data_IF_678769695557
#
_entry.id   IF_678769695557
#
_cell.length_a   1.000
_cell.length_b   1.000
_cell.length_c   1.000
_cell.angle_alpha   90.00
_cell.angle_beta   90.00
_cell.angle_gamma   90.00
#
_symmetry.space_group_name_H-M   'P 1'
#
loop_
_entity.id
_entity.type
_entity.pdbx_description
1 polymer ?
#
# COMPACT_ATOMS: atom_id res chain seq x y z
N UNK A 1 0.85 1.17 -8.38
CA UNK A 1 0.05 -0.30 -7.84
C UNK A 1 -0.94 -0.22 -8.05
N UNK A 2 -1.50 -1.59 -9.18
CA UNK A 2 -2.70 -1.64 -9.06
C UNK A 2 -3.28 -2.42 -8.34
N UNK A 3 -4.86 -2.57 -7.82
CA UNK A 3 -5.53 -3.64 -6.96
C UNK A 3 -5.72 -4.61 -7.90
N UNK A 4 -5.42 -6.19 -7.41
CA UNK A 4 -5.82 -6.87 -8.22
C UNK A 4 -7.71 -8.03 -7.48
N UNK A 5 -8.72 -7.68 -8.03
CA UNK A 5 -9.68 -8.28 -7.69
C UNK A 5 -9.60 -9.56 -8.32
N UNK A 6 -9.15 -10.72 -7.03
CA UNK A 6 -9.19 -11.71 -6.82
C UNK A 6 -10.39 -12.63 -6.16
N UNK A 7 -11.16 -13.61 -6.84
CA UNK A 7 -12.62 -14.04 -6.96
C UNK A 7 -12.16 -15.06 -5.46
N UNK A 8 -10.71 -16.08 -5.56
CA UNK A 8 -10.61 -16.43 -4.30
C UNK A 8 -10.90 -15.47 -3.14
N UNK A 9 -10.24 -14.51 -3.32
CA UNK A 9 -10.31 -13.59 -1.77
C UNK A 9 -11.79 -13.46 -1.54
N UNK A 10 -12.88 -13.17 -2.77
CA UNK A 10 -14.10 -12.48 -2.00
C UNK A 10 -14.51 -13.84 -0.45
N UNK A 11 -14.37 -15.12 -0.56
CA UNK A 11 -14.77 -15.89 0.71
C UNK A 11 -14.26 -15.72 1.29
N UNK A 12 -12.54 -15.22 1.07
CA UNK A 12 -11.98 -15.03 2.60
C UNK A 12 -12.26 -13.39 3.20
N UNK A 13 -12.54 -12.84 2.69
CA UNK A 13 -12.92 -11.85 2.62
C UNK A 13 -14.29 -11.42 3.04
N UNK A 14 -15.08 -11.86 2.84
CA UNK A 14 -16.93 -12.34 3.63
C UNK A 14 -16.42 -13.09 5.13
N UNK A 15 -16.02 -14.38 4.99
CA UNK A 15 -15.26 -15.30 5.78
C UNK A 15 -14.61 -14.46 7.58
N UNK A 16 -14.23 -13.17 7.04
CA UNK A 16 -13.28 -12.14 7.92
C UNK A 16 -14.23 -11.49 8.64
N UNK A 17 -15.30 -11.29 8.32
CA UNK A 17 -16.49 -10.60 8.61
C UNK A 17 -17.44 -10.76 9.05
N UNK A 18 -17.91 -10.57 10.57
CA UNK A 18 -19.09 -11.35 11.12
C UNK A 18 -19.11 -10.35 12.91
N UNK A 19 -20.40 -10.70 13.42
CA UNK A 19 -20.79 -9.88 14.30
C UNK A 19 -21.14 -10.80 15.32
N UNK A 20 -21.04 -10.62 16.54
CA UNK A 20 -20.67 -11.39 18.05
C UNK A 20 -21.57 -10.10 18.97
N UNK A 21 -22.09 -10.46 20.38
CA UNK A 21 -23.05 -10.34 20.59
C UNK A 21 -22.62 -8.54 21.25
N UNK A 22 -21.20 -8.34 21.48
CA UNK A 22 -20.43 -7.34 22.15
C UNK A 22 -19.58 -6.84 21.09
N UNK A 23 -18.82 -7.77 20.15
CA UNK A 23 -18.34 -7.03 19.18
C UNK A 23 -18.48 -7.11 17.43
N UNK A 24 -18.30 -6.30 16.58
CA UNK A 24 -18.51 -6.43 15.20
C UNK A 24 -17.18 -6.27 14.70
N UNK A 25 -16.99 -7.52 13.78
CA UNK A 25 -15.68 -8.13 13.75
C UNK A 25 -15.50 -7.71 11.83
N UNK A 26 -14.29 -6.64 11.75
CA UNK A 26 -14.33 -6.07 10.20
C UNK A 26 -12.88 -7.10 9.68
N UNK A 27 -12.59 -7.59 8.60
CA UNK A 27 -11.35 -8.12 8.25
C UNK A 27 -11.29 -8.10 7.05
N UNK A 28 -10.01 -7.58 5.63
CA UNK A 28 -10.00 -8.04 4.87
C UNK A 28 -8.50 -8.60 4.11
N UNK A 29 -8.42 -9.08 3.11
CA UNK A 29 -7.39 -9.26 2.60
C UNK A 29 -7.13 -8.97 0.65
N UNK A 30 -6.42 -7.50 1.02
CA UNK A 30 -6.70 -6.92 -0.35
C UNK A 30 -5.29 -6.90 -0.80
N UNK A 31 -5.12 -7.56 -2.26
CA UNK A 31 -4.26 -7.39 -3.12
C UNK A 31 -3.55 -6.53 -3.79
N UNK A 32 -2.35 -6.16 -4.02
CA UNK A 32 -1.76 -4.85 -5.13
C UNK A 32 -0.53 -5.53 -5.72
N UNK A 33 -0.14 -5.33 -6.65
CA UNK A 33 0.74 -4.85 -7.73
C UNK A 33 1.99 -3.77 -7.36
N UNK A 34 3.11 -4.48 -7.11
CA UNK A 34 4.21 -3.54 -6.59
C UNK A 34 4.92 -2.43 -7.69
N UNK A 35 4.04 -2.92 -8.99
CA UNK A 35 4.54 -1.96 -10.15
C UNK A 35 4.12 -0.22 -9.68
N UNK A 36 5.07 0.02 -9.58
CA UNK A 36 4.83 2.12 -9.57
C UNK A 36 4.35 2.14 -10.45
N UNK A 37 3.58 3.27 -10.73
CA UNK A 37 2.33 3.90 -12.14
C UNK A 37 2.12 5.35 -11.67
N UNK A 38 2.26 6.21 -12.33
CA UNK A 38 1.83 7.44 -12.02
C UNK A 38 2.32 8.09 -10.56
N UNK A 39 1.55 8.43 -9.85
CA UNK A 39 2.25 9.01 -8.80
C UNK A 39 2.65 7.75 -7.47
N UNK A 40 2.85 6.84 -7.43
CA UNK A 40 3.27 5.75 -6.92
C UNK A 40 4.89 6.49 -7.05
N UNK A 41 5.56 6.86 -8.27
CA UNK A 41 6.67 7.19 -8.74
C UNK A 41 7.47 8.16 -7.29
N UNK A 42 6.15 9.20 -7.62
CA UNK A 42 6.67 10.62 -6.78
C UNK A 42 6.69 10.18 -4.98
N UNK A 43 5.38 9.20 -4.75
CA UNK A 43 5.67 8.81 -3.02
C UNK A 43 7.01 8.02 -3.02
N UNK A 44 7.48 6.87 -4.30
CA UNK A 44 8.63 6.56 -3.37
C UNK A 44 10.09 7.63 -3.36
N UNK A 45 10.08 8.24 -4.22
CA UNK A 45 11.09 9.47 -4.10
C UNK A 45 11.13 10.64 -2.87
N UNK A 46 9.76 10.30 -2.31
CA UNK A 46 9.79 11.35 -1.47
C UNK A 46 9.87 10.48 -0.13
N UNK A 47 9.17 9.22 -0.08
CA UNK A 47 9.87 7.80 0.97
C UNK A 47 11.49 7.74 1.32
N UNK A 48 12.00 7.89 0.03
CA UNK A 48 13.66 7.97 0.00
C UNK A 48 13.92 9.07 0.33
N UNK A 49 14.01 10.48 0.12
CA UNK A 49 14.30 11.23 0.43
C UNK A 49 14.47 11.41 2.07
N UNK A 50 12.89 11.40 2.61
CA UNK A 50 12.67 11.54 3.82
C UNK A 50 13.66 10.20 4.71
N UNK A 51 13.89 8.86 4.05
CA UNK A 51 14.39 8.31 4.97
C UNK A 51 15.95 8.92 4.96
N UNK A 52 16.79 9.45 3.89
CA UNK A 52 18.23 9.41 3.44
C UNK A 52 18.39 11.06 4.65
N UNK A 53 17.08 11.96 4.96
CA UNK A 53 17.16 13.19 5.51
C UNK A 53 17.70 12.68 6.78
N UNK A 54 16.37 11.67 7.44
CA UNK A 54 16.63 11.11 9.06
C UNK A 54 17.68 10.88 9.45
N UNK A 55 18.32 9.86 8.28
CA UNK A 55 20.15 9.33 7.97
C UNK A 55 20.91 10.25 8.84
N UNK A 56 21.07 11.15 7.67
CA UNK A 56 21.96 12.28 7.66
C UNK A 56 21.75 13.41 9.16
N UNK A 57 20.73 13.66 9.29
CA UNK A 57 20.19 14.43 10.85
C UNK A 57 20.87 13.44 11.87
N UNK A 58 20.66 12.38 11.61
CA UNK A 58 21.17 11.27 13.09
C UNK A 58 22.80 11.07 12.93
N UNK A 59 23.44 11.27 12.17
CA UNK A 59 24.80 11.27 11.67
C UNK A 59 25.44 12.66 11.76
N UNK A 60 24.69 13.64 11.47
CA UNK A 60 25.22 14.67 11.66
C UNK A 60 25.19 15.64 13.45
N UNK A 61 24.19 15.00 13.82
CA UNK A 61 23.64 14.97 15.54
C UNK A 61 24.99 13.96 16.62
N UNK A 62 25.12 12.96 15.83
CA UNK A 62 26.41 12.37 16.43
C UNK A 62 27.93 12.71 16.23
N UNK A 63 28.46 13.50 14.97
CA UNK A 63 29.26 14.33 14.25
C UNK A 63 29.39 15.71 15.56
N UNK A 64 28.16 16.04 15.96
CA UNK A 64 28.80 17.17 16.96
C UNK A 64 28.72 17.15 18.56
N UNK A 65 28.84 15.53 18.88
CA UNK A 65 29.16 14.62 20.15
C UNK A 65 30.70 14.79 20.49
N UNK A 66 31.18 14.86 21.34
CA UNK A 66 32.31 15.04 21.65
C UNK A 66 32.69 13.22 21.84
N UNK A 67 33.98 12.62 20.76
CA UNK A 67 33.91 11.44 20.51
C UNK A 67 33.58 10.61 21.42
N UNK A 68 34.03 10.73 23.18
CA UNK A 68 33.63 9.56 24.37
C UNK A 68 32.03 9.61 24.60
N UNK A 69 31.13 10.58 24.01
CA UNK A 69 29.72 10.41 23.84
C UNK A 69 29.85 9.98 22.20
N UNK A 70 29.74 10.34 21.19
CA UNK A 70 29.96 9.56 20.19
C UNK A 70 29.97 8.40 20.45
N UNK A 71 31.16 7.63 20.84
CA UNK A 71 31.11 6.25 20.73
C UNK A 71 30.24 5.21 21.86
N UNK A 72 29.95 5.73 22.82
CA UNK A 72 28.72 5.20 23.51
C UNK A 72 27.44 5.35 22.90
N UNK A 73 26.84 6.09 22.27
CA UNK A 73 25.37 6.49 21.49
C UNK A 73 25.46 5.70 20.15
N UNK A 74 26.67 5.74 19.63
CA UNK A 74 26.72 4.81 18.08
C UNK A 74 26.57 3.46 18.06
N UNK A 75 26.59 2.79 19.43
CA UNK A 75 25.37 1.77 19.55
C UNK A 75 24.12 1.42 20.01
N UNK A 76 24.02 2.14 20.74
CA UNK A 76 22.41 2.74 21.14
C UNK A 76 21.52 3.79 19.97
N UNK A 77 22.18 4.34 18.76
CA UNK A 77 21.34 5.00 17.56
C UNK A 77 21.76 3.41 16.55
N UNK A 78 20.94 3.63 16.11
CA UNK A 78 20.67 2.31 14.60
C UNK A 78 20.96 3.69 13.40
N UNK A 79 22.42 3.62 13.57
CA UNK A 79 23.44 4.26 12.75
C UNK A 79 23.96 3.35 11.36
N UNK A 80 23.56 1.91 11.39
CA UNK A 80 23.63 1.24 10.66
C UNK A 80 22.30 1.20 9.79
N UNK A 81 21.32 1.75 10.16
CA UNK A 81 19.90 1.70 9.32
C UNK A 81 19.29 0.35 9.53
N UNK A 82 19.64 -0.32 10.54
CA UNK A 82 18.92 -1.95 10.61
C UNK A 82 17.43 -2.10 10.62
N UNK A 83 16.62 -2.28 9.87
CA UNK A 83 15.33 -2.08 9.87
C UNK A 83 14.12 -3.72 10.11
N UNK A 84 13.58 -3.59 10.63
CA UNK A 84 12.94 -5.08 10.38
C UNK A 84 12.60 -5.52 8.88
N UNK A 85 12.97 -4.74 7.70
CA UNK A 85 13.29 -5.05 6.10
C UNK A 85 14.42 -5.60 5.84
N UNK A 86 15.39 -5.16 7.00
CA UNK A 86 16.52 -5.55 6.84
C UNK A 86 17.51 -4.28 6.74
N UNK A 87 18.68 -4.12 5.98
CA UNK A 87 19.43 -2.78 6.29
C UNK A 87 18.86 -1.52 5.33
N UNK A 88 18.85 -0.91 5.49
CA UNK A 88 18.52 0.00 4.66
C UNK A 88 19.19 0.83 3.70
N UNK A 89 20.52 0.55 3.91
CA UNK A 89 21.59 0.89 2.45
C UNK A 89 21.00 0.12 1.50
N UNK A 90 20.46 -1.10 1.31
CA UNK A 90 19.90 -1.53 0.22
C UNK A 90 18.36 -0.78 -0.37
N UNK A 91 18.58 -0.54 -1.66
CA UNK A 91 17.64 -0.03 -1.82
C UNK A 91 16.38 -1.16 -2.33
N UNK A 92 16.68 -2.02 -2.18
CA UNK A 92 15.46 -3.15 -1.95
C UNK A 92 14.72 -2.90 -0.78
N UNK A 93 15.13 -2.90 0.80
CA UNK A 93 14.67 -2.61 1.71
C UNK A 93 13.68 -1.94 1.79
N UNK A 94 14.29 -0.78 1.08
CA UNK A 94 13.55 0.91 0.94
C UNK A 94 12.60 0.44 0.18
N UNK A 95 12.45 -0.16 -0.80
CA UNK A 95 11.44 -0.40 -1.51
C UNK A 95 10.26 -0.90 -0.97
N UNK A 96 10.45 -2.08 -0.34
CA UNK A 96 9.64 -3.17 0.40
C UNK A 96 8.90 -2.37 1.58
N UNK A 97 9.94 -1.42 2.03
CA UNK A 97 9.00 -0.21 2.74
C UNK A 97 8.00 0.58 2.07
N UNK A 98 8.35 1.47 0.97
CA UNK A 98 7.60 2.14 0.02
C UNK A 98 6.15 1.17 -0.35
N UNK A 99 6.54 -0.01 -0.49
CA UNK A 99 5.07 -0.66 -1.33
C UNK A 99 4.12 -0.85 0.00
N UNK A 100 4.61 -1.49 1.35
CA UNK A 100 3.50 -0.85 2.40
C UNK A 100 3.39 -0.40 2.44
N UNK A 101 3.93 1.82 2.40
CA UNK A 101 3.38 2.85 2.87
C UNK A 101 2.01 2.83 1.36
N UNK A 102 3.06 2.64 0.38
CA UNK A 102 2.07 2.65 -1.19
C UNK A 102 0.70 1.94 -0.68
N UNK A 103 0.64 0.94 -0.29
CA UNK A 103 -0.30 0.23 -0.49
C UNK A 103 -1.76 0.41 0.90
N UNK A 104 -0.88 1.02 1.98
CA UNK A 104 -1.83 1.92 3.03
C UNK A 104 -2.42 3.04 2.70
N UNK A 105 -1.65 4.19 1.59
CA UNK A 105 -2.25 5.22 0.82
C UNK A 105 -3.41 4.50 -0.21
N UNK A 106 -3.31 3.29 -0.98
CA UNK A 106 -4.06 3.27 -1.65
C UNK A 106 -5.17 2.54 -1.11
N UNK A 107 -5.43 1.53 0.36
CA UNK A 107 -6.26 0.99 0.95
C UNK A 107 -7.13 2.31 1.70
N UNK A 108 -6.65 3.23 2.01
CA UNK A 108 -6.85 4.43 2.69
C UNK A 108 -6.25 5.89 1.83
N UNK A 109 -7.78 6.13 1.52
CA UNK A 109 -7.15 7.22 0.64
C UNK A 109 -7.35 8.66 1.42
N UNK A 110 -7.85 8.56 2.81
CA UNK A 110 -8.00 10.37 3.15
C UNK A 110 -7.32 10.16 3.85
N UNK A 111 -5.69 9.17 4.04
CA UNK A 111 -4.30 9.64 4.70
C UNK A 111 -3.57 9.09 4.03
N UNK A 112 -2.55 10.04 4.45
CA UNK A 112 -1.11 9.83 3.54
C UNK A 112 -0.15 9.71 4.45
N UNK A 113 0.09 8.05 4.35
CA UNK A 113 1.24 7.14 5.45
C UNK A 113 2.30 7.92 5.18
N UNK A 114 3.05 8.56 4.15
CA UNK A 114 4.45 8.60 3.79
C UNK A 114 5.14 9.12 5.26
N UNK A 115 4.66 10.10 5.40
CA UNK A 115 5.35 11.02 6.49
C UNK A 115 4.90 10.48 7.83
N UNK A 116 4.15 9.63 8.12
CA UNK A 116 3.44 9.31 9.83
C UNK A 116 4.24 8.38 9.85
N UNK A 117 4.29 7.49 9.01
CA UNK A 117 4.90 6.00 9.32
C UNK A 117 6.33 5.85 9.77
N UNK A 118 6.65 5.03 10.48
CA UNK A 118 8.28 5.13 11.14
C UNK A 118 8.40 3.50 10.59
N UNK A 119 10.03 3.56 10.46
CA UNK A 119 10.24 1.46 9.92
C UNK A 119 10.59 0.94 11.16
N UNK A 120 9.94 1.47 12.14
CA UNK A 120 10.37 0.89 13.52
C UNK A 120 8.76 0.53 13.92
N UNK A 121 7.96 0.88 13.88
CA UNK A 121 6.22 0.61 14.02
C UNK A 121 5.75 -0.85 13.62
N UNK A 122 6.97 -1.44 12.08
CA UNK A 122 6.86 -3.07 12.29
C UNK A 122 7.87 -3.63 12.45
N UNK A 123 7.18 -4.77 13.07
CA UNK A 123 7.92 -5.84 12.97
C UNK A 123 7.27 -7.18 11.80
N UNK A 124 8.78 -7.74 11.59
CA UNK A 124 9.17 -8.77 10.95
C UNK A 124 8.49 -9.75 11.47
N UNK A 125 7.34 -10.76 11.21
CA UNK A 125 6.72 -12.23 11.30
C UNK A 125 7.32 -13.08 10.31
N UNK A 126 6.76 -14.23 10.84
CA UNK A 126 7.09 -15.92 10.01
C UNK A 126 5.27 -16.15 10.04
N UNK A 127 5.67 -17.09 8.66
CA UNK A 127 4.09 -17.54 8.34
C UNK A 127 3.29 -18.25 9.31
N UNK A 128 4.33 -19.01 10.48
CA UNK A 128 3.34 -19.97 11.61
C UNK A 128 3.17 -18.85 12.62
N UNK A 129 3.65 -17.39 13.31
CA UNK A 129 3.25 -16.66 13.99
C UNK A 129 2.00 -16.09 13.23
N UNK A 130 2.14 -15.75 12.29
CA UNK A 130 0.86 -14.94 11.64
C UNK A 130 -0.71 -15.84 11.65
N UNK A 131 -0.24 -17.13 10.81
CA UNK A 131 -1.45 -18.16 11.09
C UNK A 131 -1.69 -18.36 12.93
N UNK A 132 -0.81 -18.36 13.28
CA UNK A 132 -1.33 -18.79 14.54
C UNK A 132 -2.04 -17.86 15.34
N UNK A 133 -1.59 -16.38 15.32
CA UNK A 133 -2.49 -15.18 15.96
C UNK A 133 -3.51 -15.32 15.26
N UNK A 134 -3.75 -15.31 13.66
CA UNK A 134 -5.01 -15.01 13.22
C UNK A 134 -6.26 -16.57 13.56
N UNK A 135 -5.88 -17.72 13.37
CA UNK A 135 -6.38 -19.04 14.10
C UNK A 135 -7.03 -18.14 15.52
N UNK A 136 -5.49 -18.23 16.77
CA UNK A 136 -6.45 -17.84 17.89
C UNK A 136 -7.30 -16.70 18.11
N UNK A 137 -7.06 -15.79 17.30
CA UNK A 137 -8.31 -14.78 17.09
C UNK A 137 -9.48 -15.18 16.60
N UNK A 138 -9.56 -15.65 15.48
CA UNK A 138 -10.62 -16.25 15.20
C UNK A 138 -11.60 -17.37 16.46
N UNK A 139 -10.69 -18.27 16.78
CA UNK A 139 -11.34 -18.87 17.92
C UNK A 139 -11.79 -18.62 18.90
N UNK A 140 -11.59 -17.42 19.57
CA UNK A 140 -11.77 -16.82 20.41
C UNK A 140 -13.27 -15.46 20.06
N UNK A 141 -13.24 -15.63 18.69
CA UNK A 141 -14.33 -14.57 18.30
C UNK A 141 -15.33 -15.28 17.89
N UNK A 142 -15.05 -16.31 17.71
CA UNK A 142 -16.13 -17.46 16.98
C UNK A 142 -16.79 -17.82 17.49
N UNK A 143 -18.48 -18.25 17.35
CA UNK A 143 -19.26 -19.20 18.36
C UNK A 143 -18.46 -20.38 18.16
N UNK A 144 -18.89 -21.30 19.18
CA UNK A 144 -17.74 -22.19 19.37
C UNK A 144 -18.58 -23.49 18.52
N UNK A 145 -19.32 -23.58 17.62
CA UNK A 145 -20.10 -24.20 17.20
C UNK A 145 -19.56 -23.91 15.60
N UNK A 146 -18.83 -23.01 15.50
CA UNK A 146 -18.33 -22.51 14.55
C UNK A 146 -16.50 -22.94 14.51
N UNK A 147 -15.76 -23.09 15.65
CA UNK A 147 -14.73 -23.43 16.01
C UNK A 147 -14.25 -24.33 15.38
N UNK A 148 -14.99 -25.61 15.42
CA UNK A 148 -14.36 -27.14 15.17
C UNK A 148 -15.45 -27.88 14.72
N UNK A 149 -14.41 -29.17 13.59
CA UNK A 149 -15.61 -30.17 13.08
C UNK A 149 -16.46 -29.98 12.03
N UNK A 150 -16.56 -28.71 11.39
CA UNK A 150 -17.22 -28.65 10.16
C UNK A 150 -16.61 -29.03 8.57
N UNK A 151 -17.04 -29.57 8.08
CA UNK A 151 -16.77 -29.77 6.65
C UNK A 151 -16.19 -28.45 5.96
N UNK A 152 -15.29 -28.51 5.24
CA UNK A 152 -14.43 -27.59 4.31
C UNK A 152 -15.99 -27.22 3.40
N UNK A 153 -15.92 -26.01 3.06
CA UNK A 153 -16.94 -24.75 2.68
C UNK A 153 -18.26 -24.90 3.74
N UNK A 154 -17.90 -25.55 4.77
CA UNK A 154 -19.76 -25.00 5.96
C UNK A 154 -19.87 -23.23 5.36
N UNK A 155 -20.85 -23.14 5.49
CA UNK A 155 -21.30 -21.85 5.76
C UNK A 155 -21.99 -21.74 6.95
N UNK A 156 -22.73 -20.47 7.22
CA UNK A 156 -23.65 -20.01 8.56
C UNK A 156 -24.77 -20.74 8.42
N UNK A 157 -25.81 -20.43 9.13
CA UNK A 157 -27.43 -20.20 8.21
C UNK A 157 -27.84 -18.90 7.89
N UNK A 158 -26.91 -18.27 7.77
CA UNK A 158 -27.21 -17.33 6.99
C UNK A 158 -26.38 -17.54 5.27
N UNK A 159 -26.25 -18.38 5.53
CA UNK A 159 -24.93 -18.72 3.79
C UNK A 159 -23.72 -17.77 3.56
N UNK A 160 -23.11 -16.99 4.50
CA UNK A 160 -21.69 -16.73 4.97
C UNK A 160 -21.39 -17.25 5.08
N UNK A 161 -19.12 -17.82 4.78
CA UNK A 161 -18.64 -18.81 4.84
C UNK A 161 -18.15 -18.40 6.12
N UNK A 162 -17.43 -19.92 6.56
CA UNK A 162 -16.86 -19.90 7.59
C UNK A 162 -15.86 -19.63 7.40
N UNK A 163 -14.65 -18.83 8.56
CA UNK A 163 -12.95 -19.39 8.37
C UNK A 163 -12.94 -20.76 8.74
N UNK A 164 -11.70 -21.17 7.70
CA UNK A 164 -11.37 -22.76 8.18
C UNK A 164 -10.30 -22.83 7.43
N UNK A 165 -9.52 -23.77 7.28
CA UNK A 165 -8.36 -24.68 6.37
C UNK A 165 -8.96 -23.73 4.87
N UNK A 166 -9.74 -23.94 4.75
CA UNK A 166 -10.22 -23.66 3.17
C UNK A 166 -9.71 -21.96 3.40
N UNK A 167 -10.01 -21.52 3.90
CA UNK A 167 -9.54 -19.57 3.92
C UNK A 167 -7.98 -19.67 3.50
N UNK A 168 -7.43 -20.32 4.11
CA UNK A 168 -6.23 -20.06 4.01
C UNK A 168 -5.75 -21.10 2.84
N UNK A 169 -6.06 -21.84 2.48
CA UNK A 169 -5.67 -22.89 1.10
C UNK A 169 -6.16 -21.31 -0.40
N UNK A 170 -6.98 -20.72 -0.04
CA UNK A 170 -7.56 -19.57 -1.08
C UNK A 170 -6.41 -18.59 -0.52
N UNK A 171 -5.51 -18.02 -0.25
CA UNK A 171 -5.13 -17.17 0.18
C UNK A 171 -3.80 -17.55 -0.07
N UNK A 172 -3.51 -18.99 0.09
CA UNK A 172 -2.17 -19.79 -0.64
C UNK A 172 -2.39 -19.59 -1.92
N UNK A 173 -3.16 -19.99 -2.66
CA UNK A 173 -3.18 -20.15 -4.19
C UNK A 173 -2.85 -18.72 -4.59
N UNK A 174 -3.27 -17.67 -4.23
CA UNK A 174 -2.84 -16.15 -4.81
C UNK A 174 -1.82 -15.61 -4.66
N UNK A 175 -1.55 -15.99 -2.86
CA UNK A 175 -0.44 -15.57 -2.68
C UNK A 175 0.83 -16.26 -2.71
N UNK A 176 0.82 -17.03 -3.12
CA UNK A 176 1.97 -18.51 -2.60
C UNK A 176 3.01 -18.35 -1.07
N UNK A 177 2.38 -18.35 0.43
CA UNK A 177 2.18 -17.62 1.64
C UNK A 177 3.80 -18.52 1.91
N UNK A 178 4.55 -19.71 1.55
CA UNK A 178 5.60 -20.10 1.55
C UNK A 178 6.67 -19.36 1.02
N UNK A 179 6.36 -18.04 -0.08
CA UNK A 179 7.45 -17.21 -0.39
C UNK A 179 7.45 -15.98 -0.15
N UNK A 180 6.60 -15.81 0.63
CA UNK A 180 5.73 -14.20 1.19
C UNK A 180 7.22 -14.00 2.83
N UNK A 181 7.27 -12.66 2.82
CA UNK A 181 7.75 -11.69 3.77
C UNK A 181 6.93 -11.39 4.12
N UNK A 182 6.70 -11.34 5.81
CA UNK A 182 5.52 -11.19 6.28
C UNK A 182 6.01 -9.95 7.67
N UNK A 183 5.13 -8.86 7.69
CA UNK A 183 5.17 -7.89 8.48
C UNK A 183 4.36 -7.30 8.83
N UNK A 184 4.08 -7.55 10.48
CA UNK A 184 3.02 -6.59 11.34
C UNK A 184 3.21 -5.20 11.65
N UNK A 185 2.34 -4.15 11.55
CA UNK A 185 2.17 -2.92 12.03
C UNK A 185 1.61 -2.70 12.91
N UNK A 186 2.23 -2.32 13.87
CA UNK A 186 1.18 -1.98 15.43
C UNK A 186 2.14 -0.43 15.68
N UNK A 187 1.61 0.17 14.97
CA UNK A 187 1.77 2.25 15.36
C UNK A 187 1.41 1.87 16.89
N UNK A 188 2.49 2.58 17.30
CA UNK A 188 2.42 3.22 18.90
C UNK A 188 0.95 4.33 19.24
N UNK A 189 0.62 4.91 17.98
CA UNK A 189 -1.14 5.38 18.25
C UNK A 189 -1.85 4.42 17.09
N UNK A 190 -2.47 4.23 16.68
CA UNK A 190 -3.41 3.70 15.87
C UNK A 190 -4.27 4.13 15.53
N UNK A 191 -3.75 4.93 13.64
CA UNK A 191 -4.81 5.65 13.56
C UNK A 191 -6.35 5.22 13.33
N UNK A 192 -6.73 3.84 13.68
CA UNK A 192 -8.07 3.30 13.75
C UNK A 192 -9.13 3.14 14.98
N UNK A 193 -8.36 3.44 16.11
CA UNK A 193 -8.29 3.40 17.22
C UNK A 193 -10.36 4.99 17.36
N UNK A 194 -9.42 5.56 17.08
CA UNK A 194 -10.91 6.70 16.83
C UNK A 194 -12.47 6.16 16.32
N UNK A 195 -11.80 5.55 15.46
CA UNK A 195 -13.46 4.28 14.51
C UNK A 195 -14.13 3.59 15.88
N UNK A 196 -13.22 3.40 17.13
CA UNK A 196 -14.23 2.85 18.48
C UNK A 196 -13.35 1.30 18.23
N UNK A 197 -12.34 1.20 17.35
CA UNK A 197 -11.48 -0.18 17.09
C UNK A 197 -11.10 -0.47 19.00
N UNK A 198 -11.41 -1.80 19.17
CA UNK A 198 -11.18 -2.43 20.64
C UNK A 198 -9.52 -2.49 20.61
N UNK A 199 -8.80 -3.20 19.50
CA UNK A 199 -7.95 -4.34 18.86
C UNK A 199 -8.06 -4.01 17.51
N UNK A 200 -6.82 -3.85 16.63
CA UNK A 200 -6.64 -3.81 15.64
C UNK A 200 -5.55 -4.59 15.44
N UNK A 201 -5.46 -5.70 13.89
CA UNK A 201 -4.14 -6.36 13.71
C UNK A 201 -3.89 -5.83 11.99
N UNK A 202 -3.13 -5.77 11.88
CA UNK A 202 -2.42 -5.54 10.63
C UNK A 202 -1.47 -6.13 10.28
N UNK A 203 -1.51 -7.19 8.88
CA UNK A 203 -0.29 -7.01 8.56
C UNK A 203 -0.29 -7.18 6.82
N UNK A 204 1.27 -7.49 6.48
CA UNK A 204 1.40 -7.54 5.25
C UNK A 204 2.14 -8.85 4.66
N UNK A 205 1.82 -8.73 3.39
CA UNK A 205 2.55 -10.69 2.93
C UNK A 205 3.12 -9.49 1.82
N UNK A 206 4.37 -9.72 1.59
CA UNK A 206 5.11 -9.32 0.13
C UNK A 206 5.74 -10.69 -0.50
N UNK A 207 5.24 -11.25 -1.48
CA UNK A 207 5.85 -11.53 -2.31
C UNK A 207 6.33 -11.39 -3.79
N UNK A 208 7.76 -11.25 -3.65
CA UNK A 208 8.54 -10.89 -5.04
C UNK A 208 8.45 -11.48 -6.24
N UNK A 209 8.78 -13.03 -6.17
CA UNK A 209 8.42 -13.73 -7.10
C UNK A 209 7.03 -13.26 -7.95
N UNK A 210 6.03 -13.27 -7.03
CA UNK A 210 4.49 -12.77 -8.06
C UNK A 210 4.39 -11.49 -8.02
N UNK A 211 5.01 -10.56 -7.64
CA UNK A 211 5.16 -8.88 -7.66
C UNK A 211 3.82 -8.28 -7.04
N UNK A 212 3.66 -8.98 -5.67
CA UNK A 212 1.83 -9.04 -5.40
C UNK A 212 2.69 -8.29 -3.66
N UNK A 213 1.63 -7.39 -3.13
CA UNK A 213 1.71 -7.05 -1.56
C UNK A 213 0.06 -7.20 -1.45
N UNK A 214 0.03 -8.29 0.05
CA UNK A 214 -1.09 -8.19 0.11
C UNK A 214 -1.14 -6.97 1.98
N UNK A 215 -1.91 -6.43 1.98
CA UNK A 215 -2.81 -6.21 3.26
C UNK A 215 -3.96 -7.04 3.94
N UNK A 216 -3.42 -7.38 4.99
CA UNK A 216 -4.49 -8.42 5.43
C UNK A 216 -4.82 -7.54 7.30
N UNK A 217 -5.95 -7.14 7.13
CA UNK A 217 -5.88 -6.52 8.72
C UNK A 217 -7.48 -7.04 9.32
N UNK A 218 -7.19 -7.46 10.31
CA UNK A 218 -8.85 -7.41 11.29
C UNK A 218 -8.83 -6.72 12.75
N UNK A 219 -10.11 -6.03 12.72
CA UNK A 219 -10.57 -4.90 13.63
C UNK A 219 -11.94 -6.05 14.67
N UNK A 220 -11.85 -5.13 15.70
CA UNK A 220 -13.15 -5.44 16.65
C UNK A 220 -13.14 -4.37 17.18
N UNK A 221 -14.87 -3.55 16.63
CA UNK A 221 -15.34 -2.63 17.15
C UNK A 221 -16.42 -2.98 17.78
N UNK A 222 -16.67 -1.94 18.77
CA UNK A 222 -17.16 -2.18 20.01
C UNK A 222 -19.21 -2.45 19.12
N UNK A 223 -19.71 -3.10 20.01
CA UNK A 223 -21.40 -3.05 19.26
C UNK A 223 -21.58 -1.98 19.75
N UNK A 224 -20.90 -1.24 21.18
CA UNK A 224 -21.56 -0.07 21.33
C UNK A 224 -21.39 1.47 21.18
N UNK A 225 -20.11 1.07 20.45
CA UNK A 225 -19.77 2.18 19.42
C UNK A 225 -20.66 2.81 18.97
N UNK A 226 -20.71 4.34 19.04
CA UNK A 226 -22.03 5.52 18.43
C UNK A 226 -22.13 5.46 17.07
N UNK A 227 -21.02 5.16 16.38
CA UNK A 227 -21.12 5.25 15.22
C UNK A 227 -21.33 4.28 13.98
N UNK A 228 -22.29 4.15 13.34
CA UNK A 228 -22.63 2.97 12.56
C UNK A 228 -21.50 3.13 11.47
N UNK A 229 -20.65 1.75 12.12
CA UNK A 229 -19.59 1.67 11.10
C UNK A 229 -20.56 0.44 10.02
N UNK A 230 -20.83 0.66 9.16
CA UNK A 230 -21.83 -0.28 8.12
C UNK A 230 -20.32 -1.20 7.84
N UNK A 231 -20.41 -2.64 7.97
CA UNK A 231 -19.17 -3.72 7.65
C UNK A 231 -19.36 -3.03 6.11
N UNK A 232 -18.92 -2.11 5.74
CA UNK A 232 -18.77 -1.97 4.55
C UNK A 232 -16.96 -2.50 3.78
N UNK A 233 -16.56 -3.87 3.61
CA UNK A 233 -15.06 -3.86 3.40
C UNK A 233 -14.81 -2.57 2.66
N UNK A 234 -13.21 -2.28 2.85
CA UNK A 234 -12.60 -1.25 2.78
C UNK A 234 -12.08 -1.03 1.54
N UNK A 235 -12.91 -2.00 0.53
CA UNK A 235 -12.52 -1.97 -1.03
C UNK A 235 -13.90 -1.24 -1.95
N UNK A 236 -15.14 -1.64 -0.35
CA UNK A 236 -16.20 -1.07 -0.96
C UNK A 236 -16.32 0.48 -0.77
N UNK A 237 -15.81 0.89 0.03
CA UNK A 237 -15.18 2.30 0.20
C UNK A 237 -14.20 2.96 -0.92
N UNK A 238 -13.68 2.02 -0.96
CA UNK A 238 -12.36 2.39 -2.13
C UNK A 238 -12.95 2.42 -3.67
N UNK A 239 -13.71 2.00 -3.90
CA UNK A 239 -14.81 1.70 -5.05
C UNK A 239 -15.92 2.72 -5.27
N UNK A 240 -16.29 3.09 -3.89
CA UNK A 240 -17.16 4.04 -3.61
C UNK A 240 -16.70 5.32 -3.81
N UNK A 241 -15.38 5.57 -3.12
CA UNK A 241 -14.18 6.75 -3.34
C UNK A 241 -14.24 7.16 -4.93
N UNK A 242 -13.29 5.89 -5.90
CA UNK A 242 -13.38 5.89 -6.98
C UNK A 242 -14.51 6.70 -7.84
N UNK A 243 -15.81 6.51 -7.57
CA UNK A 243 -16.80 7.10 -8.73
C UNK A 243 -17.32 8.22 -7.79
N UNK A 244 -17.10 8.83 -6.60
CA UNK A 244 -17.43 9.68 -5.44
C UNK A 244 -16.46 11.13 -5.80
N UNK A 245 -15.48 10.85 -7.28
CA UNK A 245 -14.54 11.92 -7.09
C UNK A 245 -15.25 13.20 -8.02
N UNK A 246 -16.46 12.87 -8.48
CA UNK A 246 -17.97 13.90 -9.04
C UNK A 246 -18.54 14.39 -7.91
N UNK A 247 -17.94 15.23 -7.16
CA UNK A 247 -19.29 15.68 -6.25
C UNK A 247 -20.46 15.92 -6.99
N UNK A 248 -20.78 15.98 -7.94
CA UNK A 248 -22.10 15.92 -8.89
C UNK A 248 -22.52 14.75 -9.63
N UNK A 249 -22.04 13.37 -8.71
CA UNK A 249 -22.31 11.97 -9.82
C UNK A 249 -23.70 11.86 -8.79
N UNK A 250 -23.80 12.11 -7.44
CA UNK A 250 -25.07 12.35 -6.75
C UNK A 250 -25.71 12.78 -7.23
N UNK A 251 -25.83 13.95 -7.32
CA UNK A 251 -26.90 14.93 -7.60
C UNK A 251 -27.56 14.76 -9.52
N UNK A 252 -26.76 14.36 -10.05
CA UNK A 252 -27.46 13.67 -11.66
C UNK A 252 -28.24 13.13 -11.53
N UNK A 253 -27.30 11.84 -10.09
CA UNK A 253 -28.66 10.39 -10.06
C UNK A 253 -29.77 10.47 -9.83
N UNK A 254 -29.84 11.67 -8.75
CA UNK A 254 -31.00 12.36 -8.18
C UNK A 254 -31.63 12.76 -9.21
N UNK A 255 -31.69 13.95 -10.21
CA UNK A 255 -32.03 15.00 -10.88
C UNK A 255 -32.85 13.75 -11.64
N UNK A 256 -31.87 12.68 -12.49
CA UNK A 256 -32.93 11.95 -13.66
C UNK A 256 -33.84 11.03 -12.90
N UNK A 257 -33.73 10.62 -11.41
CA UNK A 257 -34.79 9.83 -10.84
C UNK A 257 -35.86 10.60 -10.94
N UNK A 258 -36.07 12.08 -10.16
CA UNK A 258 -37.28 12.98 -10.42
C UNK A 258 -37.18 13.34 -11.13
N UNK A 259 -36.95 13.83 -12.49
CA UNK A 259 -37.31 14.64 -13.53
C UNK A 259 -36.51 13.77 -14.76
N UNK A 260 -36.63 12.43 -14.57
CA UNK A 260 -36.55 11.63 -15.70
C UNK A 260 -35.97 11.79 -16.93
N UNK A 261 -36.22 11.76 -18.74
CA UNK A 261 -35.59 11.90 -19.64
C UNK A 261 -35.32 13.41 -20.19
N UNK A 262 -35.69 14.11 -19.05
CA UNK A 262 -35.79 15.47 -19.29
C UNK A 262 -34.88 16.32 -18.80
N UNK A 263 -34.14 15.39 -17.39
CA UNK A 263 -33.09 15.88 -17.21
C UNK A 263 -31.75 15.58 -17.45
N UNK A 264 -31.84 14.07 -18.22
CA UNK A 264 -31.06 13.44 -18.87
C UNK A 264 -30.49 14.29 -20.28
N UNK A 265 -31.47 15.18 -20.96
CA UNK A 265 -30.86 16.26 -22.18
C UNK A 265 -30.68 17.57 -21.57
N UNK A 266 -30.77 17.94 -20.73
CA UNK A 266 -30.16 19.37 -19.96
C UNK A 266 -29.04 19.11 -19.27
N UNK A 267 -28.52 17.44 -18.65
CA UNK A 267 -27.10 17.60 -18.28
C UNK A 267 -26.06 17.19 -19.20
N UNK A 268 -26.25 16.60 -20.44
CA UNK A 268 -25.83 16.35 -21.89
C UNK A 268 -24.85 17.29 -22.66
N UNK A 269 -25.82 18.62 -22.38
CA UNK A 269 -25.47 19.80 -22.77
C UNK A 269 -24.50 20.48 -22.46
N UNK A 270 -24.00 19.93 -20.73
CA UNK A 270 -22.62 20.36 -20.33
C UNK A 270 -21.61 19.36 -20.03
N UNK A 271 -21.67 18.86 -21.33
CA UNK A 271 -20.21 17.67 -21.09
C UNK A 271 -20.36 16.41 -20.11
N UNK A 272 -19.76 15.68 -19.90
CA UNK A 272 -19.23 14.30 -19.17
C UNK A 272 -18.38 15.65 -18.34
N UNK A 273 -18.22 15.50 -17.00
CA UNK A 273 -17.78 16.02 -15.92
C UNK A 273 -16.27 16.06 -15.65
N UNK A 274 -15.44 14.97 -16.45
CA UNK A 274 -14.31 14.92 -16.77
C UNK A 274 -13.57 15.73 -17.87
N UNK A 275 -14.01 16.55 -18.50
CA UNK A 275 -13.71 17.49 -19.43
C UNK A 275 -13.25 18.72 -18.98
N UNK A 276 -13.86 19.33 -17.79
CA UNK A 276 -14.26 20.64 -17.39
C UNK A 276 -13.15 21.30 -16.50
N UNK A 277 -12.54 20.82 -15.84
CA UNK A 277 -11.31 20.92 -14.59
C UNK A 277 -10.26 21.76 -14.83
N UNK A 278 -10.32 21.97 -16.78
CA UNK A 278 -8.85 22.71 -17.20
C UNK A 278 -9.87 24.49 -17.66
N UNK A 279 -10.90 24.60 -17.59
CA UNK A 279 -11.68 25.71 -17.86
C UNK A 279 -11.87 26.91 -16.80
N UNK A 280 -10.82 27.72 -16.46
CA UNK A 280 -10.89 28.63 -15.85
C UNK A 280 -11.93 29.60 -16.21
N UNK A 281 -12.55 29.81 -15.23
CA UNK A 281 -13.68 30.84 -15.88
C UNK A 281 -13.71 31.98 -15.41
N UNK A 282 -12.56 32.94 -16.25
CA UNK A 282 -12.42 34.37 -16.22
C UNK A 282 -13.72 35.04 -15.75
N UNK A 283 -13.63 35.79 -14.91
CA UNK A 283 -14.63 36.48 -14.25
C UNK A 283 -13.94 38.11 -14.89
N UNK A 284 -15.75 38.34 -15.59
CA UNK A 284 -15.59 39.30 -16.16
C UNK A 284 -15.36 40.69 -15.27
N UNK A 285 -14.20 41.60 -15.24
CA UNK A 285 -14.06 42.57 -14.34
C UNK A 285 -14.90 43.92 -14.31
N UNK A 286 -15.09 44.23 -13.52
CA UNK A 286 -15.83 45.66 -13.48
C UNK A 286 -15.53 46.82 -14.80
N UNK A 287 -17.09 46.87 -15.03
CA UNK A 287 -17.18 47.88 -16.22
C UNK A 287 -16.38 49.29 -15.78
N UNK A 288 -15.61 49.81 -16.65
CA UNK A 288 -14.86 51.37 -15.93
C UNK A 288 -15.36 51.92 -17.48
N UNK A 289 -15.89 52.95 -17.43
CA UNK A 289 -16.36 53.34 -18.68
C UNK A 289 -15.48 54.19 -20.02
N UNK A 290 -15.54 53.87 -21.10
CA UNK A 290 -14.40 54.69 -22.09
C UNK A 290 -14.49 55.65 -21.68
N UNK A 291 -13.49 56.29 -21.99
CA UNK A 291 -13.02 57.49 -22.99
C UNK A 291 -11.97 57.87 -22.34
N UNK A 292 -10.81 58.08 -23.03
CA UNK A 292 -9.27 58.92 -23.54
C UNK A 292 -8.14 58.09 -24.26
N UNK A 293 -8.30 58.68 -25.76
CA UNK A 293 -6.64 58.22 -26.62
C UNK A 293 -5.56 58.48 -26.38
N UNK A 294 -4.85 57.81 -25.90
CA UNK A 294 -3.14 57.88 -26.41
C UNK A 294 -2.28 57.10 -27.05
N UNK A 295 -1.89 56.99 -27.99
CA UNK A 295 -0.41 56.84 -27.98
C UNK A 295 -0.29 54.95 -27.93
N UNK A 296 0.79 54.46 -28.78
CA UNK A 296 1.28 53.18 -28.82
C UNK A 296 3.26 53.76 -28.77
N UNK A 297 4.35 52.69 -28.28
CA UNK A 297 4.97 51.69 -28.76
C UNK A 297 5.46 50.71 -27.95
N UNK A 298 5.70 49.75 -28.93
CA UNK A 298 6.51 48.39 -28.91
C UNK A 298 7.81 48.19 -27.64
N UNK A 299 7.97 47.18 -27.67
CA UNK A 299 9.43 46.27 -26.75
C UNK A 299 9.24 45.77 -25.43
N UNK A 300 9.89 44.75 -24.88
CA UNK A 300 10.68 43.58 -25.76
C UNK A 300 10.66 42.05 -25.07
N UNK A 301 11.28 40.80 -25.57
CA UNK A 301 11.34 39.65 -25.03
C UNK A 301 12.23 39.25 -23.84
N UNK A 302 11.98 38.38 -23.34
CA UNK A 302 12.80 37.66 -22.20
C UNK A 302 12.06 35.99 -22.12
N UNK A 303 12.39 35.20 -22.89
CA UNK A 303 13.62 34.48 -22.52
C UNK A 303 13.60 33.46 -21.26
N UNK A 304 13.71 32.20 -21.66
CA UNK A 304 13.61 31.63 -20.11
C UNK A 304 13.49 30.16 -20.01
N UNK A 305 13.55 29.57 -21.60
CA UNK A 305 13.14 27.95 -20.54
C UNK A 305 14.16 27.40 -21.38
N UNK A 306 14.16 26.64 -19.70
CA UNK A 306 15.65 25.27 -19.92
C UNK A 306 15.05 23.73 -20.03
N UNK A 307 15.21 23.19 -21.22
CA UNK A 307 15.24 22.19 -21.77
C UNK A 307 16.53 21.22 -20.75
N UNK A 308 16.19 20.53 -20.30
CA UNK A 308 17.12 19.02 -19.22
C UNK A 308 16.62 18.00 -19.59
N UNK A 309 17.32 17.17 -20.78
CA UNK A 309 17.88 15.91 -21.08
C UNK A 309 17.30 14.63 -20.74
N UNK A 310 16.30 13.59 -21.40
CA UNK A 310 16.28 12.22 -20.54
C UNK A 310 17.44 11.38 -21.01
N UNK A 311 18.01 11.43 -19.72
CA UNK A 311 19.36 10.05 -19.65
C UNK A 311 18.36 8.90 -19.52
N UNK A 312 18.29 7.70 -20.60
CA UNK A 312 17.48 6.84 -20.60
C UNK A 312 18.07 5.64 -20.07
N UNK A 313 17.91 5.26 -18.57
CA UNK A 313 18.59 4.28 -17.79
C UNK A 313 17.30 3.31 -17.62
N UNK A 314 17.49 2.26 -18.34
CA UNK A 314 16.17 1.15 -18.58
C UNK A 314 17.28 -0.30 -17.20
N UNK A 315 16.60 -0.02 -16.02
CA UNK A 315 17.13 -1.08 -15.00
C UNK A 315 16.96 -2.61 -15.53
N UNK A 316 16.45 -3.15 -16.17
CA UNK A 316 16.50 -4.24 -17.21
C UNK A 316 17.74 -5.12 -16.90
N UNK A 317 18.83 -3.98 -17.65
CA UNK A 317 20.16 -4.89 -17.65
C UNK A 317 20.85 -5.01 -16.63
N UNK A 318 20.94 -4.13 -15.32
CA UNK A 318 21.80 -4.21 -14.25
C UNK A 318 21.51 -5.87 -13.43
N UNK A 319 19.81 -6.24 -13.55
CA UNK A 319 19.27 -7.00 -13.14
C UNK A 319 20.08 -8.40 -14.12
N UNK A 320 20.07 -8.63 -15.41
CA UNK A 320 20.83 -9.93 -16.01
C UNK A 320 22.38 -9.81 -16.06
N UNK A 321 23.38 -8.84 -15.53
CA UNK A 321 24.75 -8.57 -15.58
C UNK A 321 24.71 -9.42 -14.50
N UNK A 322 23.84 -9.71 -13.01
CA UNK A 322 24.21 -10.07 -12.00
C UNK A 322 23.86 -11.74 -12.07
N UNK A 323 23.42 -12.53 -12.80
CA UNK A 323 22.67 -13.47 -13.31
C UNK A 323 24.18 -13.96 -14.28
N UNK A 324 24.44 -13.70 -14.77
CA UNK A 324 25.66 -13.75 -16.10
C UNK A 324 27.10 -13.82 -15.54
N UNK A 325 27.23 -13.04 -13.87
CA UNK A 325 28.56 -12.98 -13.72
C UNK A 325 28.74 -14.34 -12.15
N UNK A 326 27.77 -14.49 -11.94
CA UNK A 326 27.89 -15.92 -10.91
C UNK A 326 27.51 -17.30 -12.04
N UNK A 327 27.32 -17.32 -12.72
CA UNK A 327 27.45 -18.73 -13.52
C UNK A 327 28.84 -19.03 -14.87
N UNK A 328 29.33 -17.54 -14.42
CA UNK A 328 30.77 -18.02 -15.10
C UNK A 328 32.26 -18.05 -14.21
N UNK A 329 31.74 -18.38 -13.28
CA UNK A 329 32.79 -18.65 -11.69
C UNK A 329 33.08 -19.90 -11.13
N UNK A 330 32.25 -21.28 -11.45
CA UNK A 330 32.26 -22.05 -11.15
C UNK A 330 32.95 -23.04 -12.62
N UNK A 331 33.84 -23.33 -12.12
CA UNK A 331 34.64 -24.85 -12.84
C UNK A 331 36.01 -24.40 -14.09
N UNK A 332 37.01 -24.37 -13.84
CA UNK A 332 38.28 -24.71 -13.88
C UNK A 332 39.27 -24.42 -12.60
N UNK A 333 39.98 -25.28 -12.12
CA UNK A 333 41.30 -26.47 -12.43
C UNK A 333 41.66 -27.13 -11.43
N UNK A 334 42.00 -27.92 -11.54
CA UNK A 334 43.49 -29.27 -10.66
C UNK A 334 43.16 -30.35 -10.94
N UNK A 335 43.92 -30.75 -11.54
CA UNK A 335 44.95 -31.69 -11.61
C UNK A 335 45.27 -32.89 -12.42
N UNK A 336 46.35 -32.15 -13.46
CA UNK A 336 47.04 -33.75 -14.32
C UNK A 336 48.42 -34.12 -13.67
N UNK A 337 48.28 -35.19 -13.31
CA UNK A 337 49.50 -35.98 -13.53
C UNK A 337 50.13 -37.30 -12.62
N UNK A 338 49.60 -38.11 -12.91
CA UNK A 338 50.60 -39.92 -12.73
C UNK A 338 50.06 -40.71 -12.90
N UNK A 339 50.85 -41.23 -14.40
CA UNK A 339 50.28 -42.71 -15.03
C UNK A 339 50.79 -43.97 -14.00
N UNK A 340 50.02 -45.17 -13.91
CA UNK A 340 50.48 -45.68 -13.88
C UNK A 340 49.97 -47.19 -13.02
N UNK A 341 50.04 -48.56 -14.20
CA UNK A 341 50.06 -49.75 -14.32
C UNK A 341 48.62 -50.54 -13.05
N UNK A 342 47.65 -51.66 -13.11
CA UNK A 342 47.99 -52.40 -13.86
C UNK A 342 46.69 -53.78 -13.57
N UNK A 343 46.61 -54.39 -14.71
CA UNK A 343 45.66 -55.29 -14.89
C UNK A 343 45.57 -55.88 -13.46
N UNK A 344 44.07 -56.52 -12.99
CA UNK A 344 43.67 -57.77 -13.20
C UNK A 344 42.13 -57.74 -12.05
#
# INVERSE_FOLDING_TARGET
MKYLDLCALHEVNVALNFDTPDTSIIGGCDVWTIKAAGGDKKLYKRIEHTLEERHQELINAIGDLSQASAARFMNELNVNRETPFGSFNEPANRHTFAYLIATLNATHVDYDYANTLNPDDFRRESLKSFRHKIDTTMYYLRPQVYSAGLPSGAVTPLGSPIWSPRSWQLLDSELDMANCEYYAWEPSDDPFADDGAIWSHHFFLYNKEKKRVAYFYLRGISALSSSPSIPTSLITKFRQSKYESSANAGSRKRAEFWLGDRAKKALGAYGESDELDNLVIDHPGEVIDAEEDEYLPVRETSMGAEYWSSDDNSDVESLRERENSREKSKVRQWSEGAVDRMEL
#
